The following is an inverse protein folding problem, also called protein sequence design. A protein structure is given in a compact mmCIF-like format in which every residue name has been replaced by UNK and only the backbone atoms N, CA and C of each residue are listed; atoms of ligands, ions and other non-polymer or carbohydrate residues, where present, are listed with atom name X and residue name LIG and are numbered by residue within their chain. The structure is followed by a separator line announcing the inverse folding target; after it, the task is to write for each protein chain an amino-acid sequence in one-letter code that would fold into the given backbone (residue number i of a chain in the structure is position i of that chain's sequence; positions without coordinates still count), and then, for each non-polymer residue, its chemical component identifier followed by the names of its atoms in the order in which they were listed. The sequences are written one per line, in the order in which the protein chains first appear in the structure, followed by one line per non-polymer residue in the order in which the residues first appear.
data_IF_895394539151
#
_entry.id   IF_895394539151
#
_cell.length_a   1.000
_cell.length_b   1.000
_cell.length_c   1.000
_cell.angle_alpha   90.00
_cell.angle_beta   90.00
_cell.angle_gamma   90.00
#
_symmetry.space_group_name_H-M   'P 1'
#
loop_
_entity.id
_entity.type
_entity.pdbx_description
1 polymer ?
#
# COMPACT_ATOMS: atom_id res chain seq x y z
N UNK A 1 35.09 31.60 5.18
CA UNK A 1 35.70 30.01 5.15
C UNK A 1 34.19 29.37 4.82
N UNK A 2 34.31 28.21 4.31
CA UNK A 2 32.78 27.43 3.77
C UNK A 2 32.37 26.88 4.90
N UNK A 3 30.70 27.21 5.32
CA UNK A 3 30.17 25.98 6.18
C UNK A 3 30.25 24.78 5.47
N UNK A 4 30.90 23.94 6.51
CA UNK A 4 30.34 22.36 6.79
C UNK A 4 28.95 22.17 6.89
N UNK A 5 28.31 22.07 5.98
CA UNK A 5 26.81 21.52 6.50
C UNK A 5 26.99 19.99 6.94
N UNK A 6 26.62 19.86 7.97
CA UNK A 6 26.53 18.27 8.90
C UNK A 6 25.79 17.65 7.70
N UNK A 7 26.20 16.51 7.33
CA UNK A 7 25.80 15.20 7.18
C UNK A 7 25.06 14.48 7.59
N UNK A 8 23.78 15.04 7.41
CA UNK A 8 22.80 14.04 7.84
C UNK A 8 23.12 12.82 8.03
N UNK A 9 23.20 11.92 9.13
CA UNK A 9 23.22 10.62 8.66
C UNK A 9 21.95 10.05 8.28
N UNK A 10 22.02 9.55 7.47
CA UNK A 10 21.25 8.79 6.46
C UNK A 10 20.49 8.16 7.54
N UNK A 11 19.41 8.16 8.17
CA UNK A 11 18.62 7.06 9.14
C UNK A 11 17.98 5.94 8.17
N UNK A 12 18.08 4.40 8.61
CA UNK A 12 17.98 3.27 8.26
C UNK A 12 17.06 2.37 8.73
N UNK A 13 15.93 2.35 7.99
CA UNK A 13 14.73 1.09 8.73
C UNK A 13 14.60 0.03 8.01
N UNK A 14 15.06 -1.28 8.87
CA UNK A 14 14.85 -2.56 8.54
C UNK A 14 13.82 -2.77 9.07
N UNK A 15 13.12 -3.88 7.50
CA UNK A 15 11.74 -4.20 8.36
C UNK A 15 12.13 -5.85 8.07
N UNK A 16 11.64 -7.12 8.72
CA UNK A 16 11.30 -8.25 7.69
C UNK A 16 10.09 -9.41 8.17
N UNK A 17 9.61 -9.29 9.51
CA UNK A 17 8.54 -9.83 10.18
C UNK A 17 7.32 -8.98 9.94
N UNK A 18 5.86 -9.50 9.81
CA UNK A 18 4.98 -8.48 10.13
C UNK A 18 4.92 -8.63 11.75
N UNK A 19 5.35 -8.64 12.39
CA UNK A 19 4.86 -9.09 14.12
C UNK A 19 6.07 -8.15 14.66
N UNK A 20 7.21 -7.69 14.06
CA UNK A 20 8.32 -6.84 14.63
C UNK A 20 8.35 -5.25 13.96
N UNK A 21 8.96 -4.51 14.63
CA UNK A 21 8.47 -2.75 14.34
C UNK A 21 8.95 -2.35 13.01
N UNK A 22 8.13 -1.97 12.30
CA UNK A 22 7.88 -1.39 10.76
C UNK A 22 6.93 -2.45 10.29
N UNK A 23 6.77 -4.03 10.76
CA UNK A 23 6.21 -4.87 9.93
C UNK A 23 5.09 -4.93 9.03
N UNK A 24 4.43 -3.79 9.20
CA UNK A 24 3.40 -3.48 8.43
C UNK A 24 4.17 -2.87 7.33
N UNK A 25 5.47 -2.64 6.93
CA UNK A 25 5.71 -2.81 5.68
C UNK A 25 5.99 -3.49 4.68
N UNK A 26 6.04 -4.75 5.45
CA UNK A 26 5.94 -5.96 4.60
C UNK A 26 4.32 -6.07 3.85
N UNK A 27 4.32 -7.02 2.52
CA UNK A 27 3.78 -7.37 1.84
C UNK A 27 2.89 -8.38 2.15
N UNK A 28 3.03 -9.31 3.59
CA UNK A 28 2.71 -10.08 4.14
C UNK A 28 1.81 -9.34 5.55
N UNK A 29 1.83 -8.34 5.65
CA UNK A 29 0.98 -7.78 6.53
C UNK A 29 -0.69 -7.77 6.48
N UNK A 30 -1.15 -8.44 7.30
CA UNK A 30 -2.94 -8.53 7.45
C UNK A 30 -3.91 -6.94 7.33
N UNK A 31 -3.31 -6.60 6.42
CA UNK A 31 -4.20 -5.21 5.89
C UNK A 31 -4.88 -5.61 4.79
N UNK A 32 -6.02 -5.35 4.80
CA UNK A 32 -6.70 -6.41 3.30
C UNK A 32 -6.56 -3.99 2.49
N UNK A 33 -6.96 -4.90 1.02
CA UNK A 33 -6.69 -3.73 0.11
C UNK A 33 -7.55 -4.28 -0.87
N UNK A 34 -8.55 -2.89 -1.45
CA UNK A 34 -9.41 -3.08 -2.13
C UNK A 34 -8.56 -2.40 -3.96
N UNK A 35 -8.77 -3.22 -4.87
CA UNK A 35 -7.90 -3.06 -6.25
C UNK A 35 -8.68 -3.22 -7.23
N UNK A 36 -9.32 -2.40 -8.19
CA UNK A 36 -10.10 -3.06 -9.35
C UNK A 36 -11.34 -3.39 -8.93
N UNK A 37 -12.13 -3.22 -7.92
CA UNK A 37 -13.08 -3.93 -7.30
C UNK A 37 -13.23 -5.17 -6.58
N UNK A 38 -12.08 -5.68 -6.72
CA UNK A 38 -11.53 -6.82 -5.63
C UNK A 38 -11.11 -6.58 -4.36
N UNK A 39 -11.57 -7.36 -3.32
CA UNK A 39 -10.65 -7.17 -1.96
C UNK A 39 -9.68 -8.61 -2.18
N UNK A 40 -8.51 -7.86 -1.66
CA UNK A 40 -7.55 -8.90 -1.50
C UNK A 40 -7.18 -8.86 0.32
N UNK A 41 -6.69 -9.72 0.81
CA UNK A 41 -6.35 -10.08 2.30
C UNK A 41 -5.05 -9.76 2.92
N UNK A 42 -4.25 -9.18 1.33
CA UNK A 42 -2.96 -8.33 1.72
C UNK A 42 -2.40 -8.07 0.31
N UNK A 43 -1.36 -7.33 0.27
CA UNK A 43 -0.38 -6.97 -1.32
C UNK A 43 -0.25 -8.05 -1.86
N UNK A 44 0.56 -9.53 -0.64
CA UNK A 44 0.89 -10.80 -1.10
C UNK A 44 0.28 -11.19 -2.23
N UNK A 45 -1.92 -11.55 -2.03
CA UNK A 45 -2.78 -11.96 -2.35
C UNK A 45 -2.73 -11.47 -3.79
N UNK A 46 -2.81 -10.27 -3.80
CA UNK A 46 -3.32 -9.86 -5.23
C UNK A 46 -1.93 -9.90 -6.13
N UNK A 47 -0.67 -9.53 -5.53
CA UNK A 47 0.45 -9.94 -6.29
C UNK A 47 0.38 -11.55 -6.78
N UNK A 48 0.77 -12.24 -6.02
CA UNK A 48 0.85 -13.75 -6.11
C UNK A 48 -0.69 -14.10 -7.19
N UNK A 49 -1.97 -13.83 -7.18
CA UNK A 49 -2.89 -13.57 -8.33
C UNK A 49 -2.89 -13.01 -9.45
N UNK A 50 -2.20 -11.68 -9.52
CA UNK A 50 -1.91 -11.28 -10.67
C UNK A 50 -0.72 -11.77 -11.97
N UNK A 51 -0.05 -12.67 -11.13
CA UNK A 51 0.61 -13.62 -12.14
C UNK A 51 -0.31 -14.26 -13.40
N UNK A 52 -1.63 -14.93 -12.92
CA UNK A 52 -2.47 -15.30 -13.63
C UNK A 52 -3.62 -14.77 -14.19
N UNK A 53 -3.48 -15.24 -15.52
CA UNK A 53 -4.92 -14.80 -15.99
C UNK A 53 -5.76 -15.85 -15.89
N UNK A 54 -6.00 -17.20 -15.76
CA UNK A 54 -6.69 -18.16 -15.03
C UNK A 54 -7.32 -17.77 -13.63
N UNK A 55 -8.77 -17.45 -13.69
CA UNK A 55 -9.75 -17.12 -12.88
C UNK A 55 -9.72 -18.36 -11.83
N UNK A 56 -9.81 -19.47 -12.18
CA UNK A 56 -10.04 -20.41 -10.99
C UNK A 56 -8.67 -20.59 -9.96
N UNK A 57 -7.81 -20.21 -10.58
CA UNK A 57 -6.20 -20.06 -9.66
C UNK A 57 -6.37 -18.88 -8.74
N UNK A 58 -6.72 -17.62 -9.22
CA UNK A 58 -7.06 -16.15 -8.59
C UNK A 58 -8.10 -16.32 -7.64
N UNK A 59 -9.10 -16.88 -8.02
CA UNK A 59 -10.35 -17.14 -6.62
C UNK A 59 -9.53 -18.07 -5.90
N UNK A 60 -8.78 -19.76 -6.26
CA UNK A 60 -8.21 -20.07 -4.67
C UNK A 60 -7.19 -19.63 -4.41
N UNK A 61 -6.49 -18.59 -4.87
CA UNK A 61 -5.53 -17.55 -4.27
C UNK A 61 -6.53 -16.84 -2.66
N UNK A 62 -7.73 -15.79 -3.43
CA UNK A 62 -8.20 -14.90 -2.74
C UNK A 62 -8.75 -16.04 -1.53
N UNK A 63 -9.01 -17.18 -1.68
CA UNK A 63 -9.81 -17.79 -0.68
C UNK A 63 -8.39 -18.24 0.57
N UNK A 64 -7.63 -18.47 0.15
CA UNK A 64 -6.46 -18.64 1.43
C UNK A 64 -6.06 -17.31 2.03
N UNK A 65 -6.63 -17.49 3.70
CA UNK A 65 -6.18 -16.77 4.74
C UNK A 65 -4.76 -16.27 4.72
N UNK A 66 -3.79 -17.46 4.58
CA UNK A 66 -2.30 -16.90 4.99
C UNK A 66 -1.93 -16.43 3.72
N UNK A 67 -1.02 -15.58 3.76
CA UNK A 67 0.00 -15.14 2.40
C UNK A 67 1.26 -15.71 2.83
N UNK A 68 1.81 -16.63 3.19
CA UNK A 68 2.51 -17.67 3.26
C UNK A 68 2.00 -18.78 2.13
N UNK A 69 0.96 -19.40 2.75
CA UNK A 69 0.35 -20.45 1.55
C UNK A 69 -0.06 -19.59 0.47
N UNK A 70 -0.37 -18.67 0.48
CA UNK A 70 0.02 -17.58 -1.10
C UNK A 70 0.86 -17.77 -1.73
N UNK A 71 2.05 -17.43 -1.45
CA UNK A 71 3.28 -17.48 -1.66
C UNK A 71 3.76 -18.30 -2.17
N UNK A 72 3.33 -19.66 -1.54
CA UNK A 72 3.70 -21.31 -1.94
C UNK A 72 2.89 -21.49 -3.16
N UNK A 73 1.68 -21.06 -3.23
CA UNK A 73 0.74 -21.11 -4.43
C UNK A 73 1.04 -20.69 -5.60
N UNK A 74 1.20 -19.23 -5.52
CA UNK A 74 1.82 -18.52 -7.00
C UNK A 74 3.08 -18.82 -7.16
N UNK A 75 3.77 -19.65 -6.51
CA UNK A 75 5.57 -20.41 -6.83
C UNK A 75 5.09 -21.71 -7.59
N UNK A 76 4.29 -22.27 -7.85
CA UNK A 76 3.55 -23.41 -8.16
C UNK A 76 4.05 -23.32 -9.51
N UNK A 77 5.19 -24.41 -9.64
CA UNK A 77 5.87 -24.08 -11.59
C UNK A 77 4.76 -25.00 -12.33
N UNK A 78 3.55 -25.57 -11.61
CA UNK A 78 2.74 -25.83 -12.92
C UNK A 78 1.85 -25.45 -13.28
N UNK A 79 1.21 -24.07 -12.38
CA UNK A 79 0.44 -23.08 -12.81
C UNK A 79 1.56 -22.14 -14.23
N UNK A 80 0.87 -21.73 -15.12
CA UNK A 80 1.02 -21.07 -16.27
C UNK A 80 0.98 -19.35 -15.87
N UNK A 81 2.15 -18.98 -15.32
CA UNK A 81 1.72 -17.51 -15.38
C UNK A 81 1.89 -16.81 -17.28
N UNK A 82 1.31 -15.57 -16.70
CA UNK A 82 1.72 -14.63 -17.85
C UNK A 82 2.38 -14.20 -18.46
N UNK A 83 2.96 -13.54 -20.05
CA UNK A 83 3.96 -14.15 -20.32
C UNK A 83 5.02 -12.51 -19.86
N UNK A 84 4.09 -11.43 -19.55
CA UNK A 84 4.88 -9.96 -19.55
C UNK A 84 4.99 -10.11 -18.13
N UNK A 85 5.07 -10.69 -17.00
CA UNK A 85 4.68 -11.05 -15.80
C UNK A 85 6.21 -10.01 -15.51
N UNK A 86 7.43 -10.56 -15.49
CA UNK A 86 8.78 -9.92 -15.36
C UNK A 86 8.80 -8.48 -15.90
N UNK A 87 8.21 -7.94 -16.42
CA UNK A 87 8.28 -6.28 -16.95
C UNK A 87 7.30 -5.68 -15.94
N UNK A 88 6.03 -6.40 -15.65
CA UNK A 88 4.71 -5.86 -15.00
C UNK A 88 4.61 -6.16 -13.50
N UNK A 89 5.42 -7.55 -13.08
CA UNK A 89 5.50 -7.39 -11.14
C UNK A 89 5.73 -6.18 -10.37
N UNK A 90 6.47 -5.02 -10.92
CA UNK A 90 7.28 -3.81 -10.23
C UNK A 90 5.65 -2.97 -9.90
N UNK A 91 5.45 -3.14 -11.33
CA UNK A 91 4.29 -2.08 -11.08
C UNK A 91 3.11 -2.23 -10.81
N UNK A 92 2.35 -3.98 -10.61
CA UNK A 92 1.43 -4.24 -10.01
C UNK A 92 1.73 -4.06 -8.42
N UNK A 93 3.26 -4.67 -7.88
CA UNK A 93 3.63 -4.35 -6.20
C UNK A 93 3.26 -2.69 -5.78
N UNK A 94 3.95 -2.26 -6.84
CA UNK A 94 3.51 -0.40 -6.37
C UNK A 94 2.56 -0.47 -6.22
N UNK A 95 1.23 -0.84 -7.44
CA UNK A 95 0.03 -0.70 -7.16
C UNK A 95 -0.71 -0.97 -6.00
N UNK A 96 -0.27 -1.81 -5.32
CA UNK A 96 -0.82 -2.98 -4.35
C UNK A 96 -0.42 -2.17 -3.10
N UNK A 97 0.89 -1.97 -3.11
CA UNK A 97 1.50 -0.41 -2.28
C UNK A 97 0.87 0.71 -2.00
N UNK A 98 0.78 1.48 -2.94
CA UNK A 98 -0.26 2.32 -3.00
C UNK A 98 -2.08 2.60 -2.13
N UNK A 99 -2.69 1.72 -3.06
CA UNK A 99 -3.51 1.06 -2.27
C UNK A 99 -3.42 0.93 -0.73
N UNK A 100 -2.35 0.01 -0.64
CA UNK A 100 -2.85 -0.12 1.22
C UNK A 100 -1.82 0.92 1.89
N UNK A 101 -1.34 1.97 1.60
CA UNK A 101 -1.04 3.50 2.31
C UNK A 101 -2.18 4.48 1.84
N UNK A 102 -3.30 4.42 0.99
CA UNK A 102 -3.65 5.24 1.10
C UNK A 102 -5.58 4.65 1.75
N UNK A 103 -5.50 3.26 1.66
CA UNK A 103 -6.95 2.52 2.34
C UNK A 103 -6.78 2.62 4.01
N UNK A 104 -4.93 2.99 4.19
CA UNK A 104 -5.19 3.05 5.64
C UNK A 104 -4.49 3.94 6.32
N UNK A 105 -5.20 5.15 6.75
CA UNK A 105 -4.70 6.33 7.01
C UNK A 105 -3.57 6.57 8.29
N UNK A 106 -3.93 5.50 9.07
CA UNK A 106 -2.64 5.00 10.09
C UNK A 106 -1.05 4.42 9.93
N UNK A 107 -1.42 3.55 8.65
CA UNK A 107 -0.31 3.28 8.40
C UNK A 107 0.61 4.10 7.05
N UNK A 108 -0.39 5.27 6.45
CA UNK A 108 -0.17 6.21 5.07
C UNK A 108 0.93 7.73 6.26
N UNK A 109 0.35 7.42 7.38
CA UNK A 109 1.49 8.71 8.61
C UNK A 109 2.16 7.80 8.69
N UNK A 110 2.30 6.34 9.40
CA UNK A 110 3.62 5.70 9.67
C UNK A 110 4.68 5.53 8.39
N UNK A 111 4.26 5.32 7.46
CA UNK A 111 4.76 5.55 6.07
C UNK A 111 5.75 6.75 5.98
N UNK A 112 4.81 8.24 5.84
CA UNK A 112 5.13 9.66 6.27
C UNK A 112 6.17 10.03 7.10
N UNK A 113 5.90 9.47 8.09
CA UNK A 113 6.72 9.81 9.23
C UNK A 113 8.64 8.83 9.23
N UNK A 114 8.47 8.13 8.22
CA UNK A 114 10.13 7.86 8.13
C UNK A 114 10.72 8.77 7.21
N UNK A 115 9.85 10.01 6.72
CA UNK A 115 10.80 11.02 6.32
C UNK A 115 12.03 10.38 5.07
N UNK A 116 13.26 11.07 5.05
CA UNK A 116 13.84 10.48 3.93
C UNK A 116 14.52 9.15 4.57
N UNK A 117 14.22 8.28 5.31
CA UNK A 117 14.80 7.16 6.01
C UNK A 117 14.94 6.24 4.91
N UNK A 118 16.03 5.68 4.27
CA UNK A 118 16.47 4.70 3.82
C UNK A 118 14.94 3.22 4.51
N UNK A 119 14.49 2.82 3.37
CA UNK A 119 13.61 1.68 3.98
C UNK A 119 14.33 0.32 3.04
N UNK A 120 14.46 -0.84 4.07
CA UNK A 120 15.52 -2.10 4.00
C UNK A 120 14.74 -2.83 4.20
N UNK A 121 14.12 -4.51 2.98
CA UNK A 121 13.44 -5.54 4.00
C UNK A 121 14.76 -6.25 3.82
N UNK A 122 15.30 -6.28 5.30
CA UNK A 122 16.23 -7.12 5.50
C UNK A 122 15.87 -8.91 5.57
N UNK A 123 16.64 -9.17 4.55
CA UNK A 123 16.12 -10.96 4.60
C UNK A 123 16.98 -11.61 3.78
N UNK A 124 17.39 -13.41 4.24
CA UNK A 124 18.60 -13.85 3.66
C UNK A 124 17.87 -14.56 2.48
N UNK A 125 16.71 -14.58 2.42
CA UNK A 125 15.54 -15.21 1.29
C UNK A 125 14.96 -15.18 0.04
N UNK A 126 15.51 -13.34 -0.10
CA UNK A 126 14.89 -12.82 -1.19
C UNK A 126 16.24 -11.85 -1.62
N UNK A 127 17.08 -12.03 -2.57
CA UNK A 127 17.93 -11.02 -3.02
C UNK A 127 17.10 -9.90 -4.08
N UNK A 128 15.92 -10.23 -4.30
CA UNK A 128 15.07 -9.13 -5.59
C UNK A 128 13.92 -8.15 -4.57
N UNK A 129 13.36 -8.80 -3.68
CA UNK A 129 12.59 -7.70 -3.38
C UNK A 129 13.15 -7.74 -2.05
N UNK A 130 14.17 -8.18 -1.35
CA UNK A 130 15.44 -7.93 -0.12
C UNK A 130 16.35 -7.81 -0.44
N UNK A 131 17.13 -7.91 0.71
CA UNK A 131 18.58 -7.02 0.55
C UNK A 131 19.68 -8.17 0.63
N UNK A 132 19.24 -9.02 0.46
CA UNK A 132 19.75 -10.68 0.60
C UNK A 132 20.73 -10.87 1.87
N UNK A 133 20.06 -9.70 3.03
CA UNK A 133 20.46 -10.25 4.51
C UNK A 133 22.03 -9.64 4.42
N UNK A 134 22.84 -9.64 3.41
CA UNK A 134 24.38 -8.79 3.58
C UNK A 134 24.62 -7.97 2.57
N UNK A 135 23.01 -6.86 2.11
CA UNK A 135 23.02 -5.87 1.84
C UNK A 135 23.32 -6.02 0.06
N UNK A 136 23.55 -6.81 -0.63
CA UNK A 136 23.60 -7.12 -1.61
C UNK A 136 22.47 -7.29 -2.86
N UNK A 137 21.10 -7.90 -2.51
CA UNK A 137 19.94 -7.94 -2.64
C UNK A 137 19.54 -6.46 -3.50
N UNK A 138 18.51 -6.37 -4.28
CA UNK A 138 18.48 -5.56 -5.09
C UNK A 138 17.16 -4.23 -4.22
N UNK A 139 16.97 -4.92 -2.95
CA UNK A 139 16.15 -4.71 -1.90
C UNK A 139 14.90 -3.89 -2.81
N UNK A 140 13.70 -4.11 -4.18
CA UNK A 140 12.87 -3.31 -4.46
C UNK A 140 11.86 -3.23 -3.67
N UNK A 141 11.59 -3.82 -2.89
CA UNK A 141 10.28 -3.31 -2.15
C UNK A 141 10.40 -2.16 -1.27
N UNK A 142 11.20 -2.06 -0.77
CA UNK A 142 12.00 -1.00 -0.21
C UNK A 142 11.92 0.48 -0.93
N UNK A 143 12.76 0.08 -1.98
CA UNK A 143 12.57 0.76 -3.17
C UNK A 143 10.86 1.66 -3.49
N UNK A 144 10.41 0.29 -3.62
CA UNK A 144 9.02 1.18 -4.13
C UNK A 144 8.07 1.54 -2.71
N UNK A 145 8.75 1.27 -1.73
CA UNK A 145 7.73 1.96 -0.44
C UNK A 145 8.08 3.36 -0.35
N UNK A 146 9.79 3.65 -0.45
CA UNK A 146 10.21 5.50 -0.79
C UNK A 146 9.44 5.57 -1.91
N UNK A 147 9.56 4.84 -3.03
CA UNK A 147 8.64 5.78 -4.17
C UNK A 147 7.22 5.99 -3.69
N UNK A 148 6.32 4.87 -3.06
CA UNK A 148 5.06 5.59 -2.44
C UNK A 148 5.14 6.67 -1.96
N UNK A 149 5.96 6.30 -0.36
CA UNK A 149 5.89 7.52 0.28
C UNK A 149 6.30 8.86 -0.57
N UNK A 150 7.08 9.16 -1.71
CA UNK A 150 7.14 10.14 -2.16
C UNK A 150 5.76 10.41 -3.20
N UNK A 151 5.35 9.70 -3.58
CA UNK A 151 4.35 10.09 -4.47
C UNK A 151 3.25 10.48 -3.10
N UNK A 152 3.01 10.13 -1.94
CA UNK A 152 1.71 10.18 -1.36
C UNK A 152 2.50 11.85 -1.05
N UNK A 153 3.82 12.14 -0.77
CA UNK A 153 4.08 13.55 -0.13
C UNK A 153 3.77 14.47 -1.21
N UNK A 154 3.23 14.11 -2.26
CA UNK A 154 3.46 15.46 -3.09
C UNK A 154 1.71 15.74 -3.12
N UNK A 155 1.19 14.76 -2.63
CA UNK A 155 -0.62 15.89 -2.53
C UNK A 155 -1.18 15.90 -0.99
N UNK A 156 -0.27 15.03 -0.10
CA UNK A 156 -0.66 15.62 1.48
C UNK A 156 0.49 16.84 1.77
N UNK A 157 -0.14 17.55 3.02
CA UNK A 157 0.90 18.77 3.37
C UNK A 157 0.77 18.27 5.14
N UNK A 158 0.00 17.35 5.46
CA UNK A 158 0.13 16.92 7.14
C UNK A 158 -0.35 15.34 7.04
N UNK A 159 0.87 14.70 7.53
CA UNK A 159 1.01 13.51 7.73
C UNK A 159 -0.53 12.66 9.11
N UNK A 160 -0.91 13.42 9.12
CA UNK A 160 -2.56 13.59 9.60
C UNK A 160 -3.40 13.40 9.13
N UNK A 161 -3.62 14.07 7.32
CA UNK A 161 -4.42 13.98 6.56
C UNK A 161 -4.77 12.68 6.25
N UNK A 162 -6.32 12.71 6.03
CA UNK A 162 -7.13 11.40 5.56
C UNK A 162 -7.62 11.51 4.26
N UNK A 163 -7.32 10.82 3.44
CA UNK A 163 -7.58 11.00 2.12
C UNK A 163 -9.09 11.09 1.56
N UNK A 164 -9.86 11.85 0.75
CA UNK A 164 -11.33 11.50 0.76
C UNK A 164 -11.63 10.19 0.28
N UNK A 165 -13.00 9.48 0.01
CA UNK A 165 -12.46 7.99 -0.26
C UNK A 165 -13.10 7.91 -1.55
N UNK A 166 -13.31 8.74 -2.40
CA UNK A 166 -12.74 8.33 -3.69
C UNK A 166 -11.27 8.48 -4.30
N UNK A 167 -10.76 9.02 -3.72
CA UNK A 167 -8.72 8.98 -4.03
C UNK A 167 -8.06 7.69 -3.54
N UNK A 168 -8.70 6.90 -2.45
CA UNK A 168 -8.97 5.79 -1.27
C UNK A 168 -9.10 4.68 -2.28
N UNK A 169 -10.41 4.54 -2.30
CA UNK A 169 -10.96 3.72 -3.31
C UNK A 169 -11.81 4.29 -3.90
N UNK A 170 -10.97 4.47 -5.45
CA UNK A 170 -11.81 5.25 -7.08
C UNK A 170 -12.40 4.73 -7.52
N UNK A 171 -12.48 3.35 -7.01
CA UNK A 171 -13.28 2.32 -8.14
C UNK A 171 -14.55 2.13 -7.24
N UNK A 172 -14.90 2.59 -6.30
CA UNK A 172 -16.41 2.42 -5.45
C UNK A 172 -16.73 3.07 -5.51
N UNK A 173 -18.27 3.30 -6.09
CA UNK A 173 -19.20 4.38 -6.21
C UNK A 173 -20.02 4.45 -4.80
N UNK A 174 -20.24 5.70 -4.43
CA UNK A 174 -20.72 6.14 -2.52
C UNK A 174 -22.04 5.59 -2.47
N UNK A 175 -23.08 4.56 -3.03
CA UNK A 175 -24.03 3.94 -2.73
C UNK A 175 -23.62 2.32 -2.54
N UNK A 176 -22.37 1.91 -2.61
CA UNK A 176 -22.03 0.62 -2.53
C UNK A 176 -22.07 0.34 -1.29
N UNK A 177 -22.63 -1.29 -0.91
CA UNK A 177 -22.61 -1.68 -0.04
C UNK A 177 -21.19 -1.84 0.82
N UNK A 178 -20.00 -1.81 -0.04
CA UNK A 178 -18.79 -1.24 1.04
C UNK A 178 -18.57 -0.80 1.90
N UNK A 179 -19.20 0.76 2.14
CA UNK A 179 -19.49 1.54 2.62
C UNK A 179 -20.18 1.61 4.28
N UNK A 180 -20.87 0.18 4.01
CA UNK A 180 -21.60 -0.02 5.20
C UNK A 180 -20.99 -1.41 6.22
N UNK A 181 -19.68 -1.71 6.09
CA UNK A 181 -19.75 -2.28 6.56
C UNK A 181 -17.75 -2.81 5.92
N UNK A 182 -17.12 -3.22 7.24
CA UNK A 182 -16.00 -3.99 7.40
C UNK A 182 -14.73 -2.50 6.97
N UNK A 183 -14.39 -2.73 6.13
CA UNK A 183 -12.86 -1.81 5.47
C UNK A 183 -13.75 -0.13 5.18
N UNK A 184 -14.47 -0.36 4.61
CA UNK A 184 -15.63 0.41 3.72
C UNK A 184 -16.13 1.68 5.07
N UNK A 185 -16.60 0.99 5.83
CA UNK A 185 -17.92 1.78 6.86
C UNK A 185 -16.34 2.42 7.99
N UNK A 186 -15.26 1.06 8.33
CA UNK A 186 -14.30 2.29 9.35
C UNK A 186 -13.65 2.95 8.49
N UNK A 187 -12.93 2.94 6.99
CA UNK A 187 -12.87 4.27 6.39
C UNK A 187 -13.63 5.54 6.44
N UNK A 188 -14.62 5.20 6.05
CA UNK A 188 -15.57 6.42 6.08
C UNK A 188 -15.59 7.19 7.39
N UNK A 189 -15.71 6.26 8.52
CA UNK A 189 -15.77 6.89 9.50
C UNK A 189 -14.34 7.57 10.23
N UNK A 190 -13.39 7.02 9.70
CA UNK A 190 -11.87 7.79 9.83
C UNK A 190 -12.10 9.32 9.21
N UNK A 191 -12.65 9.23 7.90
CA UNK A 191 -12.80 10.66 7.43
C UNK A 191 -13.50 11.38 7.63
N UNK A 192 -14.91 10.80 7.93
CA UNK A 192 -15.39 11.95 8.54
C UNK A 192 -15.59 12.49 9.66
N UNK A 193 -14.36 11.80 10.77
CA UNK A 193 -13.67 12.66 12.50
C UNK A 193 -12.63 13.36 11.62
N UNK A 194 -11.88 13.02 10.78
CA UNK A 194 -11.36 13.79 10.29
C UNK A 194 -11.62 15.09 9.42
N UNK A 195 -12.13 14.86 8.29
CA UNK A 195 -13.09 15.89 7.85
C UNK A 195 -13.69 16.86 8.67
N UNK A 196 -14.62 16.66 10.17
CA UNK A 196 -15.33 17.41 10.87
C UNK A 196 -14.44 18.23 11.85
N UNK A 197 -12.99 18.00 11.97
CA UNK A 197 -12.18 18.69 12.44
C UNK A 197 -10.82 18.84 12.13
N UNK A 198 -11.08 19.40 10.82
CA UNK A 198 -10.19 19.92 9.93
C UNK A 198 -10.75 21.19 9.23
N UNK A 199 -9.78 22.10 8.63
CA UNK A 199 -10.48 23.28 7.74
C UNK A 199 -10.93 22.54 6.46
N UNK A 200 -12.05 22.45 6.72
CA UNK A 200 -13.34 22.23 5.54
C UNK A 200 -13.17 23.17 4.43
N UNK A 201 -12.90 24.35 4.69
CA UNK A 201 -13.27 25.07 3.41
C UNK A 201 -11.45 24.78 2.79
N UNK A 202 -10.47 24.97 3.47
CA UNK A 202 -9.21 23.95 2.45
C UNK A 202 -9.29 22.57 2.19
N UNK A 203 -10.08 22.07 2.97
CA UNK A 203 -10.33 20.62 2.16
C UNK A 203 -11.21 20.77 1.43
N UNK A 204 -12.12 21.07 1.21
CA UNK A 204 -12.51 21.05 -0.12
C UNK A 204 -12.16 21.34 -0.98
N UNK A 205 -11.40 22.36 -0.93
CA UNK A 205 -10.43 23.41 -2.24
C UNK A 205 -9.49 22.28 -3.00
N UNK A 206 -9.10 21.87 -1.55
CA UNK A 206 -7.61 20.65 -2.06
C UNK A 206 -7.80 19.61 -2.50
N UNK A 207 -9.30 18.84 -2.15
CA UNK A 207 -10.00 17.23 -2.51
C UNK A 207 -11.59 18.18 -2.73
N UNK A 208 -11.38 18.66 -4.77
CA UNK A 208 -13.21 18.55 -5.12
C UNK A 208 -14.14 17.24 -5.08
N UNK A 209 -15.19 17.39 -4.80
CA UNK A 209 -15.96 16.24 -5.30
C UNK A 209 -15.60 15.80 -6.46
N UNK A 210 -15.89 14.65 -7.08
CA UNK A 210 -16.24 14.10 -8.40
C UNK A 210 -17.88 13.74 -8.77
N UNK A 211 -18.29 14.39 -9.57
CA UNK A 211 -19.59 13.45 -9.85
C UNK A 211 -20.22 12.59 -9.63
N UNK A 212 -19.28 11.61 -8.68
CA UNK A 212 -19.72 10.25 -8.55
C UNK A 212 -19.98 10.29 -7.10
N UNK A 213 -19.12 11.55 -6.62
CA UNK A 213 -19.59 12.14 -4.86
C UNK A 213 -20.06 13.17 -4.52
N UNK A 214 -20.98 14.05 -5.40
CA UNK A 214 -21.27 15.25 -5.02
C UNK A 214 -22.50 14.99 -3.87
N UNK A 215 -22.07 15.87 -3.47
CA UNK A 215 -23.15 16.15 -2.22
C UNK A 215 -22.43 15.60 -0.69
N UNK A 216 -21.30 15.03 -0.75
CA UNK A 216 -20.97 14.12 0.17
C UNK A 216 -20.22 14.78 1.40
N UNK A 217 -19.93 16.14 1.37
CA UNK A 217 -19.75 17.10 1.92
C UNK A 217 -20.96 17.96 2.78
N UNK A 218 -22.12 17.91 2.56
CA UNK A 218 -22.85 18.79 2.47
C UNK A 218 -23.56 17.62 4.24
#
# INVERSE_FOLDING_TARGET
MRQYKKLSKMNIIKFYKVNEPYGFFSNFSPHPIYINNERWNSVEHYFQASKFDNIEIREKIQAIESPMQVAIEGRDKKNIIRDDWEMVKEEIMYSALLCKFYQHPKLMKELLLTKDSLIIEHTKNDNYWGDGGDGKGKNRLGLLLMKVREEIAKFIDDVLEVLPPWIAFPTINQFDLFWRMGLGEEYLTQWSRYYLNTDQVKYKKKFPETNEWEGIYD
#
